data_IF_424362729630
#
_entry.id   IF_424362729630
#
_cell.length_a   1.000
_cell.length_b   1.000
_cell.length_c   1.000
_cell.angle_alpha   90.00
_cell.angle_beta   90.00
_cell.angle_gamma   90.00
#
_symmetry.space_group_name_H-M   'P 1'
#
loop_
_entity.id
_entity.type
_entity.pdbx_description
1 polymer ?
#
# COMPACT_ATOMS: atom_id res chain seq x y z
N UNK A 1 18.28 -61.43 8.54
CA UNK A 1 18.75 -59.98 7.80
C UNK A 1 17.78 -59.17 7.41
N UNK A 2 17.56 -58.08 8.48
CA UNK A 2 16.46 -57.32 8.32
C UNK A 2 17.09 -55.85 8.24
N UNK A 3 16.94 -55.68 6.99
CA UNK A 3 17.46 -54.03 6.73
C UNK A 3 16.83 -53.07 8.09
N UNK A 4 17.30 -52.01 8.42
CA UNK A 4 17.22 -51.23 9.51
C UNK A 4 16.30 -50.21 8.10
N UNK A 5 15.41 -50.47 8.15
CA UNK A 5 14.19 -49.16 7.97
C UNK A 5 14.32 -48.05 8.99
N UNK A 6 14.96 -47.22 8.32
CA UNK A 6 14.94 -45.09 8.71
C UNK A 6 13.87 -45.13 9.08
N UNK A 7 13.32 -45.23 10.55
CA UNK A 7 11.99 -44.41 10.62
C UNK A 7 12.36 -42.33 10.65
N UNK A 8 11.90 -42.59 9.42
CA UNK A 8 12.06 -41.50 9.28
C UNK A 8 10.80 -40.45 10.57
N UNK A 9 11.72 -39.31 11.09
CA UNK A 9 11.00 -38.98 11.98
C UNK A 9 9.33 -38.44 11.75
N UNK A 10 8.21 -39.06 12.43
CA UNK A 10 7.01 -38.48 12.03
C UNK A 10 6.79 -37.99 13.17
N UNK A 11 6.91 -36.39 12.91
CA UNK A 11 6.38 -35.30 13.83
C UNK A 11 4.79 -34.64 12.95
N UNK A 12 3.93 -34.46 14.36
CA UNK A 12 3.00 -34.03 13.55
C UNK A 12 2.38 -33.01 13.28
N UNK A 13 2.99 -32.31 12.00
CA UNK A 13 1.87 -31.40 11.36
C UNK A 13 3.62 -30.82 10.58
N UNK A 14 3.88 -31.07 9.58
CA UNK A 14 4.60 -30.13 8.49
C UNK A 14 3.70 -28.63 7.88
N UNK A 15 2.55 -28.21 7.80
CA UNK A 15 2.21 -27.43 6.88
C UNK A 15 2.06 -26.11 7.12
N UNK A 16 2.80 -25.89 8.36
CA UNK A 16 2.51 -24.45 9.06
C UNK A 16 3.63 -24.12 9.31
N UNK A 17 4.64 -24.16 9.19
CA UNK A 17 5.90 -23.86 9.60
C UNK A 17 6.27 -22.45 9.77
N UNK A 18 7.17 -21.90 10.66
CA UNK A 18 7.45 -20.62 10.75
C UNK A 18 8.52 -20.20 9.45
N UNK A 19 7.89 -19.02 9.11
CA UNK A 19 8.31 -17.88 8.09
C UNK A 19 9.96 -18.43 7.61
N UNK A 20 10.12 -18.34 6.28
CA UNK A 20 11.92 -19.00 6.07
C UNK A 20 12.77 -17.99 6.63
N UNK A 21 12.10 -17.03 7.23
CA UNK A 21 13.46 -15.64 7.51
C UNK A 21 13.26 -16.16 9.36
N UNK A 22 12.52 -17.05 9.58
CA UNK A 22 12.47 -17.28 10.96
C UNK A 22 13.78 -18.65 11.16
N UNK A 23 15.14 -18.40 11.94
CA UNK A 23 15.44 -20.36 12.03
C UNK A 23 16.05 -19.85 13.73
N UNK A 24 15.77 -21.28 13.78
CA UNK A 24 15.69 -21.48 15.59
C UNK A 24 14.31 -22.79 16.02
N UNK A 25 14.92 -23.03 17.01
CA UNK A 25 13.95 -23.81 17.84
C UNK A 25 12.62 -23.20 18.39
N UNK A 26 11.70 -24.06 19.09
CA UNK A 26 10.61 -23.15 19.60
C UNK A 26 10.90 -23.61 21.21
N UNK A 27 11.19 -23.08 21.65
CA UNK A 27 11.90 -22.73 23.14
C UNK A 27 10.69 -23.06 24.35
N UNK A 28 9.73 -22.12 24.52
CA UNK A 28 9.35 -22.24 25.24
C UNK A 28 7.37 -21.54 24.62
N UNK A 29 6.27 -22.33 25.41
CA UNK A 29 4.86 -21.99 24.61
C UNK A 29 3.76 -21.79 26.13
N UNK A 30 3.07 -20.69 25.81
CA UNK A 30 2.13 -20.46 26.77
C UNK A 30 0.76 -20.09 26.02
N UNK A 31 -0.40 -20.78 26.71
CA UNK A 31 -1.80 -20.16 26.15
C UNK A 31 -2.43 -19.08 26.71
N UNK A 32 -2.87 -18.27 25.41
CA UNK A 32 -3.62 -16.95 26.56
C UNK A 32 -4.75 -16.73 25.48
N UNK A 33 -5.84 -17.33 26.42
CA UNK A 33 -7.56 -17.70 25.17
C UNK A 33 -7.56 -18.76 24.40
N UNK A 34 -7.54 -18.12 23.04
CA UNK A 34 -7.74 -18.64 21.86
C UNK A 34 -6.38 -17.91 21.19
N UNK A 35 -5.10 -18.07 21.85
CA UNK A 35 -3.75 -17.95 21.49
C UNK A 35 -3.05 -18.58 22.01
N UNK A 36 -2.08 -18.94 21.03
CA UNK A 36 -0.75 -19.74 21.20
C UNK A 36 0.38 -18.69 20.90
N UNK A 37 1.40 -18.64 22.15
CA UNK A 37 1.96 -17.79 22.29
C UNK A 37 3.21 -18.51 22.50
N UNK A 38 4.75 -18.26 21.87
CA UNK A 38 5.80 -19.01 21.99
C UNK A 38 6.86 -18.34 21.31
N UNK A 39 8.14 -18.67 22.06
CA UNK A 39 9.33 -17.98 21.49
C UNK A 39 10.00 -18.82 21.21
N UNK A 40 10.61 -18.37 19.91
CA UNK A 40 11.96 -19.18 19.24
C UNK A 40 13.13 -18.73 19.20
N UNK A 41 14.43 -19.32 19.62
CA UNK A 41 15.30 -18.93 19.99
C UNK A 41 16.54 -18.98 18.58
N UNK A 42 17.15 -17.28 18.82
CA UNK A 42 18.56 -17.45 18.43
C UNK A 42 19.05 -18.69 17.80
N UNK A 43 19.63 -18.90 16.89
CA UNK A 43 20.80 -19.96 16.27
C UNK A 43 22.13 -19.74 16.15
N UNK A 44 22.46 -18.38 16.01
CA UNK A 44 23.91 -17.93 15.64
C UNK A 44 23.81 -16.07 16.78
N UNK A 45 25.37 -16.09 17.22
CA UNK A 45 25.58 -14.85 17.96
C UNK A 45 24.87 -13.52 17.17
N UNK A 46 24.61 -13.62 15.86
CA UNK A 46 24.19 -12.90 15.27
C UNK A 46 22.51 -12.48 15.55
N UNK A 47 22.01 -13.67 15.47
CA UNK A 47 20.64 -13.75 15.04
C UNK A 47 19.47 -13.38 16.38
N UNK A 48 18.60 -12.89 16.51
CA UNK A 48 17.64 -12.02 17.25
C UNK A 48 16.91 -13.37 18.01
N UNK A 49 16.32 -13.93 19.32
CA UNK A 49 15.28 -14.45 19.43
C UNK A 49 13.61 -13.56 19.18
N UNK A 50 12.62 -14.53 19.25
CA UNK A 50 11.48 -14.05 19.05
C UNK A 50 10.08 -14.39 19.84
N UNK A 51 9.23 -13.80 20.49
CA UNK A 51 8.03 -14.25 20.52
C UNK A 51 6.81 -14.34 19.27
N UNK A 52 6.27 -15.04 19.05
CA UNK A 52 5.22 -15.16 18.33
C UNK A 52 3.84 -15.55 19.09
N UNK A 53 2.58 -14.72 18.75
CA UNK A 53 1.60 -15.46 18.48
C UNK A 53 0.59 -15.74 17.33
N UNK A 54 0.04 -16.98 17.74
CA UNK A 54 -0.74 -17.55 16.47
C UNK A 54 -2.31 -17.82 16.99
N UNK A 55 -3.61 -17.03 16.33
CA UNK A 55 -4.21 -17.57 16.77
C UNK A 55 -4.77 -18.83 16.33
N UNK A 56 -6.05 -19.66 17.10
CA UNK A 56 -6.25 -20.78 16.38
C UNK A 56 -7.29 -20.77 15.61
N UNK A 57 -8.06 -19.40 15.24
CA UNK A 57 -9.35 -19.49 14.12
C UNK A 57 -8.82 -18.84 12.92
N UNK A 58 -7.74 -17.70 13.43
CA UNK A 58 -7.53 -16.99 11.76
C UNK A 58 -6.26 -17.67 11.63
N UNK A 59 -5.10 -18.25 12.22
CA UNK A 59 -4.01 -18.77 11.63
C UNK A 59 -3.36 -17.24 11.45
N UNK A 60 -1.91 -18.05 11.19
CA UNK A 60 -0.71 -17.21 10.83
C UNK A 60 0.08 -17.07 12.24
N UNK A 61 1.54 -16.22 12.11
CA UNK A 61 2.13 -15.83 13.23
C UNK A 61 2.54 -14.65 13.44
N UNK A 62 1.77 -14.02 14.59
CA UNK A 62 2.23 -12.86 14.34
C UNK A 62 3.40 -12.61 15.82
N UNK A 63 4.53 -12.00 15.34
CA UNK A 63 5.81 -11.15 15.77
C UNK A 63 5.57 -10.09 17.13
N UNK A 64 5.31 -10.28 18.15
CA UNK A 64 4.99 -9.74 19.10
C UNK A 64 6.36 -9.22 19.65
N UNK A 65 7.68 -9.62 19.49
CA UNK A 65 8.92 -9.38 20.47
C UNK A 65 9.84 -9.92 19.62
N UNK A 66 10.89 -8.88 19.50
CA UNK A 66 12.08 -9.59 19.34
C UNK A 66 13.55 -8.81 20.19
N UNK A 67 14.15 -9.80 20.44
CA UNK A 67 15.30 -9.88 21.25
C UNK A 67 16.40 -8.91 21.17
N UNK A 68 17.83 -8.55 21.37
CA UNK A 68 19.09 -8.21 21.09
C UNK A 68 19.59 -9.19 20.55
N UNK A 69 20.56 -9.05 19.80
CA UNK A 69 21.19 -10.42 18.97
C UNK A 69 21.88 -10.74 19.83
N UNK A 70 22.05 -12.01 19.80
CA UNK A 70 22.71 -13.29 20.73
C UNK A 70 22.25 -13.34 21.78
N UNK A 71 20.55 -12.70 22.14
CA UNK A 71 20.46 -12.74 23.33
C UNK A 71 18.76 -14.08 23.25
N UNK A 72 18.61 -14.86 24.03
CA UNK A 72 18.00 -16.25 24.17
C UNK A 72 16.93 -15.48 25.29
N UNK A 73 15.64 -16.09 24.43
CA UNK A 73 14.58 -16.10 25.38
C UNK A 73 14.23 -17.45 26.34
N UNK A 74 14.92 -17.44 27.07
CA UNK A 74 14.89 -19.05 28.68
C UNK A 74 12.91 -18.94 29.03
N UNK A 75 12.40 -18.35 29.56
CA UNK A 75 10.61 -18.94 29.47
C UNK A 75 10.06 -17.63 29.28
N UNK A 76 8.52 -17.95 29.09
CA UNK A 76 7.36 -17.64 28.81
C UNK A 76 6.29 -17.60 29.98
N UNK A 77 5.75 -16.65 30.66
CA UNK A 77 4.48 -17.14 31.24
C UNK A 77 3.74 -15.47 31.47
N UNK A 78 2.15 -16.36 31.16
CA UNK A 78 1.48 -15.25 31.09
C UNK A 78 0.54 -15.01 32.43
N UNK A 79 0.46 -13.58 32.97
CA UNK A 79 -0.31 -13.84 33.82
C UNK A 79 -1.74 -12.48 33.24
N UNK A 80 -2.86 -13.48 34.12
CA UNK A 80 -3.86 -12.86 33.01
C UNK A 80 -4.61 -11.31 33.74
N UNK A 81 -5.31 -11.17 33.38
CA UNK A 81 -5.84 -9.76 33.83
C UNK A 81 -6.45 -9.25 35.37
N UNK A 82 -6.78 -10.40 35.69
CA UNK A 82 -7.33 -11.06 37.32
C UNK A 82 -6.27 -11.01 38.14
N UNK A 83 -4.85 -11.27 37.28
CA UNK A 83 -3.62 -10.88 38.58
C UNK A 83 -3.40 -9.71 38.27
N UNK A 84 -2.75 -8.86 36.98
CA UNK A 84 -2.31 -7.66 36.81
C UNK A 84 -2.98 -6.74 35.96
N UNK A 85 -3.46 -5.95 36.43
CA UNK A 85 -4.34 -5.10 35.82
C UNK A 85 -4.38 -5.09 33.95
N UNK A 86 -4.49 -5.36 33.14
CA UNK A 86 -4.79 -6.06 31.98
C UNK A 86 -3.67 -6.82 31.10
N UNK A 87 -3.32 -8.18 31.89
CA UNK A 87 -2.74 -8.99 31.67
C UNK A 87 -1.50 -8.96 31.40
N UNK A 88 -0.33 -9.50 31.68
CA UNK A 88 1.31 -9.45 31.74
C UNK A 88 1.80 -10.67 30.89
N UNK A 89 2.80 -11.15 29.95
CA UNK A 89 3.67 -11.75 29.31
C UNK A 89 4.54 -10.99 29.86
N UNK A 90 5.15 -11.74 30.66
CA UNK A 90 6.49 -12.27 31.56
C UNK A 90 7.35 -13.32 30.64
N UNK A 91 8.74 -12.71 30.52
CA UNK A 91 9.51 -13.43 29.78
C UNK A 91 11.43 -13.60 30.24
N UNK A 92 11.90 -14.62 30.56
CA UNK A 92 13.11 -14.35 30.08
C UNK A 92 14.48 -14.14 29.51
N UNK A 93 14.72 -12.83 28.98
CA UNK A 93 15.62 -12.85 28.12
C UNK A 93 17.28 -12.70 28.96
N UNK A 94 17.92 -13.70 28.67
CA UNK A 94 19.51 -13.54 29.04
C UNK A 94 19.46 -13.89 30.32
N UNK A 95 19.99 -12.83 31.44
CA UNK A 95 19.95 -12.88 32.51
C UNK A 95 18.82 -12.26 33.27
N UNK A 96 17.70 -11.29 32.49
CA UNK A 96 17.06 -10.71 32.86
C UNK A 96 15.45 -11.01 32.49
N UNK A 97 13.83 -10.88 33.58
CA UNK A 97 12.94 -10.80 33.34
C UNK A 97 12.52 -9.82 33.03
N UNK A 98 12.15 -9.40 31.99
CA UNK A 98 11.14 -8.88 31.36
C UNK A 98 9.50 -8.93 31.47
N UNK A 99 8.57 -8.03 30.84
CA UNK A 99 7.16 -8.58 30.34
C UNK A 99 6.66 -7.36 29.95
N UNK A 100 5.95 -7.95 28.29
CA UNK A 100 5.22 -6.74 28.13
C UNK A 100 3.49 -6.62 28.23
N UNK A 101 2.99 -5.73 28.32
CA UNK A 101 1.26 -5.92 28.41
C UNK A 101 0.61 -6.42 27.25
N UNK A 102 0.07 -7.62 27.89
CA UNK A 102 -0.64 -8.80 27.09
C UNK A 102 -2.09 -9.17 27.45
N UNK A 103 -2.94 -8.30 26.44
CA UNK A 103 -4.47 -8.44 26.95
C UNK A 103 -4.86 -9.48 26.96
N UNK A 104 -5.98 -10.30 27.93
CA UNK A 104 -6.51 -11.34 27.50
C UNK A 104 -7.86 -11.36 26.63
N UNK A 105 -7.65 -10.33 25.66
CA UNK A 105 -8.78 -10.01 24.90
C UNK A 105 -8.69 -10.73 23.68
N UNK A 106 -9.55 -11.45 23.10
CA UNK A 106 -9.67 -12.17 21.37
C UNK A 106 -9.42 -10.99 20.63
N UNK A 107 -10.06 -9.71 21.42
CA UNK A 107 -10.92 -8.47 20.36
C UNK A 107 -9.88 -8.00 19.27
N UNK A 108 -9.93 -7.44 18.49
CA UNK A 108 -8.90 -6.57 17.33
C UNK A 108 -8.76 -5.17 18.42
N UNK A 109 -7.99 -5.28 19.16
CA UNK A 109 -7.64 -3.84 20.34
C UNK A 109 -7.52 -2.09 19.65
N UNK A 110 -8.32 -1.64 19.59
CA UNK A 110 -8.03 -0.23 18.55
C UNK A 110 -7.20 0.36 19.86
N UNK A 111 -6.74 0.23 21.15
CA UNK A 111 -6.05 1.20 21.75
C UNK A 111 -6.76 0.43 23.36
N UNK A 112 -5.53 0.11 24.51
CA UNK A 112 -5.89 -0.62 26.07
C UNK A 112 -5.65 0.90 26.31
N UNK A 113 -7.02 1.72 26.70
CA UNK A 113 -6.40 3.26 27.64
C UNK A 113 -5.24 2.95 28.82
N UNK A 114 -5.26 1.54 29.66
CA UNK A 114 -4.26 1.56 30.74
C UNK A 114 -2.78 1.02 30.45
N UNK A 115 -2.53 1.09 28.97
CA UNK A 115 -1.27 0.85 28.63
C UNK A 115 -0.49 1.83 28.27
N UNK A 116 0.94 1.74 28.85
CA UNK A 116 2.15 3.06 28.72
C UNK A 116 2.52 2.20 27.46
N UNK A 117 2.03 3.04 26.20
CA UNK A 117 2.26 2.78 24.67
C UNK A 117 3.98 3.62 24.55
N UNK A 118 5.06 2.75 23.90
CA UNK A 118 6.25 3.89 23.90
C UNK A 118 5.98 4.70 23.08
N UNK A 119 6.67 6.52 23.32
CA UNK A 119 6.43 7.54 23.18
C UNK A 119 7.43 7.92 21.89
N UNK A 120 7.96 7.42 20.93
CA UNK A 120 8.50 7.06 20.22
C UNK A 120 7.60 6.44 18.70
N UNK A 121 7.41 7.72 17.32
CA UNK A 121 6.54 7.47 16.77
C UNK A 121 6.97 6.64 16.00
N UNK A 122 6.45 5.45 16.33
CA UNK A 122 7.44 3.86 14.98
C UNK A 122 6.14 4.42 13.76
N UNK A 123 6.98 3.70 12.73
CA UNK A 123 6.04 3.78 11.32
C UNK A 123 5.12 2.98 10.65
N UNK A 124 3.90 3.33 10.72
CA UNK A 124 2.85 2.96 10.35
C UNK A 124 2.95 2.46 8.74
N UNK A 125 3.61 1.21 8.37
CA UNK A 125 4.00 0.85 6.89
C UNK A 125 2.76 0.15 6.49
N UNK A 126 2.16 0.92 5.78
CA UNK A 126 1.05 0.35 4.46
C UNK A 126 1.59 -0.63 3.11
N UNK A 127 0.40 -1.76 2.79
CA UNK A 127 0.94 -2.11 1.84
C UNK A 127 1.18 -1.54 0.41
N UNK A 128 2.51 -2.35 0.25
CA UNK A 128 3.04 -1.82 -1.36
C UNK A 128 1.65 -1.70 -2.62
N UNK A 129 1.57 -0.38 -2.79
CA UNK A 129 0.63 -0.15 -4.06
C UNK A 129 1.51 -0.47 -5.16
N UNK A 130 0.81 -1.46 -6.15
CA UNK A 130 1.31 -2.22 -7.21
C UNK A 130 0.56 -1.75 -8.40
N UNK A 131 -0.48 -1.11 -8.16
CA UNK A 131 -1.61 -1.82 -9.20
C UNK A 131 -0.84 -1.30 -10.64
N UNK A 132 -1.17 -1.86 -11.56
CA UNK A 132 -0.50 -2.82 -13.19
C UNK A 132 0.86 -2.27 -12.85
N UNK A 133 1.70 -3.28 -12.17
CA UNK A 133 2.86 -2.98 -11.77
C UNK A 133 4.13 -3.25 -13.26
N UNK A 134 3.26 -3.55 -14.58
CA UNK A 134 4.14 -3.61 -15.77
C UNK A 134 4.22 -2.05 -16.40
N UNK A 135 3.01 -1.13 -15.91
CA UNK A 135 3.19 0.18 -16.92
C UNK A 135 3.64 1.03 -15.74
N UNK A 136 4.69 1.91 -16.09
CA UNK A 136 4.99 3.33 -15.91
C UNK A 136 3.91 4.22 -14.84
N UNK A 137 4.25 4.70 -14.04
CA UNK A 137 3.10 5.90 -13.91
C UNK A 137 3.48 7.02 -13.34
N UNK A 138 2.95 7.70 -13.19
CA UNK A 138 2.90 9.06 -12.36
C UNK A 138 2.46 9.40 -10.65
N UNK A 139 3.12 9.49 -10.01
CA UNK A 139 2.35 9.45 -8.83
C UNK A 139 2.27 11.45 -8.31
N UNK A 140 0.90 11.91 -8.11
CA UNK A 140 0.75 13.35 -8.31
C UNK A 140 0.84 13.67 -6.78
N UNK A 141 -0.17 13.55 -5.78
CA UNK A 141 0.20 13.39 -4.54
C UNK A 141 -1.03 12.99 -3.66
N UNK A 142 -0.33 13.08 -2.43
CA UNK A 142 -1.40 12.35 -1.14
C UNK A 142 -2.24 13.46 -0.50
N UNK A 143 -3.76 13.01 -0.48
CA UNK A 143 -4.06 14.03 0.82
C UNK A 143 -4.97 12.52 1.91
N UNK A 144 -5.25 13.95 2.80
CA UNK A 144 -5.24 13.01 4.50
C UNK A 144 -6.51 13.32 5.03
N UNK A 145 -7.42 12.69 5.62
CA UNK A 145 -8.46 12.93 6.62
C UNK A 145 -7.91 13.08 7.86
N UNK A 146 -8.02 13.97 8.82
CA UNK A 146 -7.24 13.74 9.95
C UNK A 146 -7.90 14.33 11.11
N UNK A 147 -8.02 13.86 12.09
CA UNK A 147 -8.78 14.54 13.42
C UNK A 147 -7.16 15.26 14.44
N UNK A 148 -7.88 16.04 15.36
CA UNK A 148 -6.79 16.56 16.14
C UNK A 148 -5.66 17.25 15.89
N UNK A 149 -5.45 17.26 14.52
CA UNK A 149 -3.80 17.65 14.51
C UNK A 149 -4.17 19.08 14.08
N UNK A 150 -2.66 20.12 14.47
CA UNK A 150 -2.27 21.30 14.72
C UNK A 150 -0.65 21.11 14.64
N UNK A 151 -0.46 22.62 14.79
CA UNK A 151 1.45 22.65 14.63
C UNK A 151 1.97 22.06 15.64
N UNK A 152 1.59 21.24 16.29
CA UNK A 152 2.28 20.42 17.29
C UNK A 152 2.56 19.03 17.40
N UNK A 153 1.14 18.30 17.16
CA UNK A 153 0.04 17.51 17.00
C UNK A 153 0.02 16.71 15.38
N UNK A 154 0.57 16.20 14.44
CA UNK A 154 0.72 16.25 12.89
C UNK A 154 0.55 14.42 12.89
N UNK A 155 0.45 14.76 11.64
CA UNK A 155 0.51 12.94 10.62
C UNK A 155 1.84 13.78 9.79
N UNK A 156 2.57 13.14 9.67
CA UNK A 156 3.51 13.08 8.39
C UNK A 156 3.23 11.75 7.37
N UNK A 157 3.61 12.15 6.08
CA UNK A 157 3.53 10.65 5.31
C UNK A 157 4.72 10.32 4.59
N UNK A 158 5.20 9.18 4.42
CA UNK A 158 6.62 8.95 3.63
C UNK A 158 6.80 8.05 2.78
N UNK A 159 7.23 7.93 1.56
CA UNK A 159 6.95 7.33 0.38
C UNK A 159 8.36 6.53 0.25
N UNK A 160 8.51 5.48 -0.54
CA UNK A 160 9.36 4.49 -0.93
C UNK A 160 8.93 4.12 -2.24
N UNK A 161 9.68 4.35 -3.32
CA UNK A 161 9.51 3.68 -4.82
C UNK A 161 10.47 2.93 -5.29
N UNK A 162 9.67 1.86 -6.13
CA UNK A 162 10.43 0.94 -6.81
C UNK A 162 11.14 -0.30 -6.20
N UNK A 163 10.39 -0.40 -4.82
CA UNK A 163 11.14 -1.36 -3.79
C UNK A 163 11.89 -0.81 -2.52
N UNK A 164 12.26 0.37 -2.96
CA UNK A 164 13.10 1.10 -1.74
C UNK A 164 11.94 1.63 -0.13
N UNK A 165 12.52 1.38 0.51
CA UNK A 165 11.85 1.80 2.00
C UNK A 165 11.42 2.88 2.18
N UNK A 166 10.19 3.08 2.72
CA UNK A 166 9.41 4.21 2.72
C UNK A 166 10.21 5.86 4.01
N UNK A 167 11.12 5.95 3.49
CA UNK A 167 11.61 6.59 4.34
C UNK A 167 12.19 8.25 3.55
N UNK A 168 11.23 8.42 2.60
CA UNK A 168 11.10 10.03 2.12
C UNK A 168 9.86 10.30 2.71
N UNK A 169 10.21 11.95 3.45
CA UNK A 169 8.80 12.80 3.92
C UNK A 169 8.27 12.84 2.27
N UNK A 170 7.11 12.80 2.17
CA UNK A 170 6.12 13.32 1.05
C UNK A 170 5.22 14.89 1.81
N UNK A 171 5.13 14.51 2.78
CA UNK A 171 4.85 16.13 3.52
C UNK A 171 4.21 15.72 4.80
N UNK A 172 3.69 16.85 5.47
CA UNK A 172 3.30 17.15 6.84
C UNK A 172 1.59 17.27 7.20
N UNK A 173 1.10 16.96 7.24
CA UNK A 173 -0.55 17.51 7.92
C UNK A 173 -1.09 17.61 9.13
N UNK A 174 -0.93 18.58 9.48
CA UNK A 174 -1.17 19.96 10.41
C UNK A 174 -2.56 20.25 10.37
N UNK A 175 -3.13 20.53 9.80
CA UNK A 175 -4.66 20.69 10.00
C UNK A 175 -5.31 19.53 9.76
N UNK A 176 -6.73 19.96 10.53
CA UNK A 176 -7.63 19.16 10.52
C UNK A 176 -9.18 19.43 9.92
N UNK A 177 -10.13 19.01 9.24
CA UNK A 177 -10.23 17.30 8.80
C UNK A 177 -9.90 17.37 7.69
N UNK A 178 -9.72 18.32 6.89
CA UNK A 178 -8.38 18.37 5.36
C UNK A 178 -7.38 19.45 5.58
N UNK A 179 -6.13 18.97 5.36
CA UNK A 179 -5.20 19.75 5.17
C UNK A 179 -4.98 19.76 3.43
N UNK A 180 -3.91 20.33 3.27
CA UNK A 180 -3.23 21.09 1.53
C UNK A 180 -2.79 19.27 1.31
N UNK A 181 -3.15 19.08 -0.48
CA UNK A 181 -2.44 18.14 -0.76
C UNK A 181 -1.16 17.84 -0.79
N UNK A 182 -0.49 16.98 -0.29
CA UNK A 182 1.02 16.72 -0.51
C UNK A 182 1.72 16.05 -1.80
N UNK A 183 2.17 17.74 -2.44
CA UNK A 183 2.03 16.54 -4.22
C UNK A 183 3.56 16.47 -4.34
N UNK A 184 3.91 15.10 -4.83
CA UNK A 184 4.70 14.91 -5.16
C UNK A 184 5.67 16.01 -6.71
N UNK A 185 7.00 16.34 -6.86
CA UNK A 185 7.82 17.25 -6.77
C UNK A 185 7.10 18.60 -7.56
N UNK A 186 6.92 19.23 -6.52
CA UNK A 186 6.23 20.54 -6.35
C UNK A 186 4.53 20.42 -7.52
N UNK A 187 4.08 19.42 -7.49
CA UNK A 187 2.63 18.69 -8.62
C UNK A 187 3.30 18.32 -9.64
N UNK A 188 4.46 18.28 -10.21
CA UNK A 188 4.52 17.70 -11.52
C UNK A 188 4.94 16.19 -11.55
N UNK A 189 4.71 15.78 -10.45
CA UNK A 189 4.93 14.40 -10.37
C UNK A 189 6.09 13.58 -10.18
N UNK A 190 5.84 12.05 -9.98
CA UNK A 190 7.13 11.23 -9.64
C UNK A 190 6.66 10.13 -10.88
N UNK A 191 7.44 9.73 -11.19
CA UNK A 191 7.32 8.39 -12.43
C UNK A 191 7.77 7.58 -10.98
N UNK A 192 6.80 6.06 -11.09
CA UNK A 192 6.94 4.78 -10.36
C UNK A 192 6.31 3.54 -11.01
N UNK A 193 6.94 2.42 -10.55
CA UNK A 193 5.73 1.00 -11.34
C UNK A 193 5.56 0.14 -9.55
N UNK A 194 5.97 0.60 -8.65
CA UNK A 194 5.56 0.84 -7.24
C UNK A 194 6.21 1.42 -6.06
N UNK A 195 5.24 2.08 -4.73
CA UNK A 195 4.75 3.10 -4.22
C UNK A 195 4.77 1.97 -2.91
N UNK A 196 5.51 2.28 -1.43
CA UNK A 196 4.66 2.12 -0.02
C UNK A 196 4.74 3.68 0.17
N UNK A 197 3.54 3.84 1.62
CA UNK A 197 3.63 4.47 2.18
C UNK A 197 3.90 4.42 3.01
N UNK A 198 4.28 4.67 4.45
CA UNK A 198 4.63 4.95 5.71
C UNK A 198 3.79 6.58 6.64
N UNK A 199 3.20 5.97 7.42
CA UNK A 199 2.33 7.14 8.42
C UNK A 199 3.24 7.54 9.78
N UNK A 200 3.55 8.54 9.40
CA UNK A 200 4.09 8.78 11.13
C UNK A 200 3.15 9.95 11.61
N UNK A 201 2.92 9.58 13.32
CA UNK A 201 1.92 10.23 14.04
C UNK A 201 2.83 11.06 14.74
N UNK A 202 3.35 12.35 14.85
CA UNK A 202 3.69 13.48 15.61
C UNK A 202 2.89 13.51 16.94
N UNK A 203 3.50 13.51 18.09
CA UNK A 203 3.07 14.14 19.73
C UNK A 203 3.55 15.14 19.86
N UNK A 204 2.55 16.10 20.07
CA UNK A 204 3.56 17.78 21.06
C UNK A 204 3.71 16.77 22.72
N UNK A 205 4.16 17.88 23.33
CA UNK A 205 4.00 17.77 24.78
C UNK A 205 2.97 17.04 25.36
N UNK A 206 1.87 17.41 25.19
CA UNK A 206 -0.15 17.38 25.55
C UNK A 206 0.04 15.52 25.38
N UNK A 207 -0.98 15.42 26.50
CA UNK A 207 -0.96 14.14 26.56
C UNK A 207 -2.32 13.51 26.19
N UNK A 208 -3.28 14.65 25.90
CA UNK A 208 -4.67 14.36 26.04
C UNK A 208 -5.41 14.36 24.43
N UNK A 209 -4.33 14.98 23.74
CA UNK A 209 -5.02 14.80 22.44
C UNK A 209 -3.89 13.91 21.50
N UNK A 210 -4.11 13.93 20.18
CA UNK A 210 -3.24 12.51 19.51
C UNK A 210 -3.78 12.83 18.15
N UNK A 211 -2.93 13.36 17.33
CA UNK A 211 -3.39 12.94 15.97
C UNK A 211 -4.00 11.63 15.18
N UNK A 212 -5.10 11.69 14.73
CA UNK A 212 -5.58 10.48 13.83
C UNK A 212 -5.68 10.71 12.32
N UNK A 213 -5.56 9.58 11.90
CA UNK A 213 -5.60 9.58 10.62
C UNK A 213 -7.03 8.44 10.03
N UNK A 214 -8.17 9.07 9.70
CA UNK A 214 -9.40 8.51 9.68
C UNK A 214 -9.39 8.43 7.96
N UNK A 215 -7.96 8.91 6.56
CA UNK A 215 -8.60 8.11 4.96
C UNK A 215 -7.06 8.93 4.79
N UNK A 216 -6.55 8.14 3.81
CA UNK A 216 -5.43 8.23 3.03
C UNK A 216 -6.07 8.52 1.79
N UNK A 217 -5.81 9.24 0.70
CA UNK A 217 -6.55 9.55 -0.44
C UNK A 217 -4.60 9.40 -1.11
N UNK A 218 -4.67 8.23 -2.30
CA UNK A 218 -3.41 8.69 -3.29
C UNK A 218 -3.61 8.76 -4.88
N UNK A 219 -2.94 10.21 -5.31
CA UNK A 219 -3.75 10.98 -6.62
C UNK A 219 -2.61 10.25 -7.46
N UNK A 220 -2.90 9.42 -8.54
CA UNK A 220 -1.71 8.98 -9.65
C UNK A 220 -2.62 8.79 -11.00
N UNK A 221 -1.28 9.08 -11.96
CA UNK A 221 -1.90 8.37 -13.16
C UNK A 221 -1.07 7.68 -14.18
N UNK A 222 -1.98 6.90 -14.84
CA UNK A 222 -0.98 5.62 -15.62
C UNK A 222 -0.47 6.27 -16.89
N UNK A 223 0.47 6.01 -17.11
CA UNK A 223 1.28 6.64 -18.38
C UNK A 223 2.05 5.36 -19.13
N UNK A 224 1.24 4.62 -19.88
CA UNK A 224 1.37 3.84 -20.76
C UNK A 224 2.34 4.34 -21.79
N UNK A 225 3.32 3.36 -21.91
CA UNK A 225 4.23 3.85 -23.16
C UNK A 225 3.73 4.19 -24.16
N UNK A 226 3.62 5.02 -24.82
CA UNK A 226 3.06 5.58 -26.05
C UNK A 226 3.85 4.74 -27.23
N UNK A 227 3.10 4.45 -27.98
CA UNK A 227 3.69 3.24 -29.16
C UNK A 227 3.84 4.04 -30.46
N UNK A 228 3.04 4.84 -31.07
CA UNK A 228 2.95 5.58 -32.67
C UNK A 228 1.40 6.56 -31.76
N UNK A 229 1.29 7.40 -32.84
CA UNK A 229 0.63 8.64 -33.03
C UNK A 229 0.78 9.06 -34.37
N UNK A 230 -0.80 9.02 -34.77
CA UNK A 230 -1.09 10.17 -35.97
C UNK A 230 -2.04 11.49 -35.76
N UNK A 231 -1.78 12.24 -36.32
CA UNK A 231 -2.50 13.59 -36.24
C UNK A 231 -3.03 13.39 -37.70
N UNK A 232 -4.41 13.55 -37.93
CA UNK A 232 -5.18 14.04 -39.18
C UNK A 232 -6.18 14.80 -38.84
N UNK A 233 -6.10 15.49 -40.36
CA UNK A 233 -7.19 16.39 -40.56
C UNK A 233 -8.87 15.97 -40.77
N UNK A 234 -9.67 15.85 -39.85
CA UNK A 234 -11.51 15.76 -40.52
C UNK A 234 -12.06 16.78 -41.03
N UNK A 235 -12.47 16.47 -42.26
CA UNK A 235 -13.20 17.42 -43.43
C UNK A 235 -14.92 17.10 -42.68
N UNK A 236 -15.47 17.80 -42.37
CA UNK A 236 -17.03 18.17 -41.36
C UNK A 236 -17.46 19.30 -42.46
N UNK A 237 -18.39 18.62 -43.09
CA UNK A 237 -19.08 19.99 -44.37
C UNK A 237 -20.16 19.23 -44.43
N UNK A 238 -21.25 20.46 -44.73
CA UNK A 238 -22.83 19.81 -45.16
C UNK A 238 -23.48 19.81 -43.53
N UNK A 239 -24.31 18.79 -44.22
CA UNK A 239 -25.51 18.21 -43.26
C UNK A 239 -24.95 17.25 -42.24
N UNK A 240 -24.13 16.71 -42.46
CA UNK A 240 -23.11 15.54 -41.51
C UNK A 240 -22.23 16.19 -40.69
N UNK A 241 -22.06 17.21 -40.74
CA UNK A 241 -20.91 18.10 -40.02
C UNK A 241 -21.28 17.72 -38.06
N UNK A 242 -22.97 18.11 -37.68
CA UNK A 242 -22.90 18.41 -36.32
C UNK A 242 -22.83 16.69 -36.10
N UNK A 243 -23.03 15.82 -37.01
CA UNK A 243 -23.23 14.33 -36.76
C UNK A 243 -21.74 13.88 -36.38
N UNK A 244 -20.80 14.40 -37.43
CA UNK A 244 -19.11 14.12 -37.37
C UNK A 244 -18.90 13.81 -35.95
N UNK A 245 -18.95 15.79 -35.68
CA UNK A 245 -18.66 15.49 -34.33
C UNK A 245 -18.79 15.41 -33.17
N UNK A 246 -20.42 15.16 -32.81
CA UNK A 246 -20.64 13.82 -32.00
C UNK A 246 -20.06 13.02 -31.45
N UNK A 247 -20.15 12.35 -32.84
CA UNK A 247 -19.17 10.96 -32.96
C UNK A 247 -17.64 10.93 -32.48
N UNK A 248 -17.14 12.20 -32.99
CA UNK A 248 -15.82 12.19 -31.75
C UNK A 248 -15.65 12.38 -30.57
N UNK A 249 -16.62 13.71 -30.29
CA UNK A 249 -16.92 13.82 -28.92
C UNK A 249 -17.09 12.82 -28.22
N UNK A 250 -18.05 11.69 -28.48
CA UNK A 250 -18.84 10.26 -28.04
C UNK A 250 -17.08 9.24 -27.85
N UNK A 251 -16.45 9.06 -29.28
CA UNK A 251 -15.00 8.78 -29.12
C UNK A 251 -14.31 9.47 -27.94
N UNK A 252 -13.84 10.76 -27.80
CA UNK A 252 -13.16 11.37 -26.64
C UNK A 252 -13.30 10.93 -25.27
N UNK A 253 -15.03 10.51 -24.97
CA UNK A 253 -15.37 10.26 -23.75
C UNK A 253 -15.25 8.82 -23.15
N UNK A 254 -14.97 7.78 -24.31
CA UNK A 254 -14.83 6.19 -24.19
C UNK A 254 -13.77 6.00 -23.82
N UNK A 255 -13.76 4.71 -22.82
CA UNK A 255 -13.06 3.97 -21.91
C UNK A 255 -12.29 3.04 -22.86
N UNK A 256 -13.10 3.03 -23.41
CA UNK A 256 -12.50 1.77 -24.94
C UNK A 256 -11.82 2.27 -26.00
N UNK A 257 -10.68 1.51 -26.18
CA UNK A 257 -9.80 2.06 -27.22
C UNK A 257 -10.52 1.63 -28.86
N UNK A 258 -10.28 2.60 -29.79
CA UNK A 258 -11.15 2.47 -31.36
C UNK A 258 -10.18 1.90 -32.34
N UNK A 259 -10.52 0.71 -33.07
CA UNK A 259 -9.56 0.44 -33.78
C UNK A 259 -9.59 1.86 -35.03
N UNK A 260 -8.19 2.44 -35.24
CA UNK A 260 -7.87 3.08 -36.46
C UNK A 260 -7.30 2.70 -37.32
N UNK A 261 -7.68 2.71 -38.51
CA UNK A 261 -6.75 2.81 -40.07
C UNK A 261 -6.00 3.72 -40.50
N UNK A 262 -4.81 4.04 -40.28
CA UNK A 262 -4.03 4.96 -41.17
C UNK A 262 -4.18 5.15 -42.64
N UNK A 263 -4.60 4.32 -43.28
CA UNK A 263 -4.86 3.92 -44.50
C UNK A 263 -6.31 4.32 -45.29
N UNK A 264 -6.97 4.25 -43.90
CA UNK A 264 -8.52 4.47 -44.15
C UNK A 264 -9.17 3.26 -44.74
N UNK A 265 -8.53 1.99 -45.37
CA UNK A 265 -8.70 0.81 -45.29
C UNK A 265 -8.82 0.37 -44.27
N UNK A 266 -10.16 -0.59 -44.22
CA UNK A 266 -10.87 -1.30 -43.31
C UNK A 266 -10.06 -2.80 -43.01
N UNK A 267 -9.51 -2.54 -44.50
CA UNK A 267 -8.82 -4.28 -44.48
C UNK A 267 -7.47 -4.67 -44.47
N UNK A 268 -7.07 -3.11 -43.74
CA UNK A 268 -5.76 -3.28 -43.94
C UNK A 268 -5.47 -3.37 -42.13
N UNK A 269 -3.73 -2.78 -41.74
CA UNK A 269 -3.45 -2.75 -40.68
C UNK A 269 -4.30 -2.11 -39.50
N UNK A 270 -4.87 -2.51 -38.81
CA UNK A 270 -5.41 -1.43 -37.52
C UNK A 270 -5.15 -1.15 -36.45
N UNK A 271 -4.93 -0.09 -35.56
CA UNK A 271 -4.53 -0.24 -34.40
C UNK A 271 -5.31 0.75 -33.08
N UNK A 272 -4.94 -0.15 -32.25
CA UNK A 272 -5.96 0.38 -30.95
C UNK A 272 -5.68 1.45 -30.17
N UNK A 273 -6.52 2.66 -30.59
CA UNK A 273 -6.07 3.63 -30.40
C UNK A 273 -6.92 4.70 -29.37
N UNK A 274 -6.62 6.05 -28.81
CA UNK A 274 -7.25 6.29 -27.73
C UNK A 274 -7.22 8.39 -28.57
N UNK A 275 -8.12 8.73 -28.72
CA UNK A 275 -8.23 10.09 -29.05
C UNK A 275 -7.54 11.04 -27.70
N UNK A 276 -6.71 11.53 -28.14
CA UNK A 276 -6.27 12.81 -27.43
C UNK A 276 -6.14 14.31 -27.35
N UNK A 277 -6.62 14.60 -28.59
CA UNK A 277 -7.07 16.08 -28.75
C UNK A 277 -7.77 16.09 -29.79
N UNK A 278 -8.71 16.89 -29.73
CA UNK A 278 -10.13 17.15 -30.52
C UNK A 278 -10.25 18.50 -30.50
N UNK A 279 -10.27 19.65 -30.99
CA UNK A 279 -11.09 21.48 -30.62
C UNK A 279 -12.08 21.49 -30.06
N UNK A 280 -12.18 22.20 -29.70
CA UNK A 280 -13.92 22.91 -29.43
C UNK A 280 -14.30 22.84 -30.53
N UNK A 281 -15.72 23.00 -30.37
CA UNK A 281 -16.42 23.23 -32.07
C UNK A 281 -16.19 24.89 -32.15
N UNK A 282 -14.89 25.17 -33.22
CA UNK A 282 -15.25 26.14 -33.74
C UNK A 282 -15.05 25.94 -35.30
N UNK A 283 -16.72 26.77 -35.10
CA UNK A 283 -17.49 26.87 -36.88
C UNK A 283 -17.06 28.47 -36.82
N UNK A 284 -17.13 28.56 -38.44
CA UNK A 284 -16.91 29.51 -39.49
C UNK A 284 -18.01 29.38 -40.52
N UNK A 285 -19.27 30.77 -40.10
CA UNK A 285 -20.36 30.66 -40.92
C UNK A 285 -19.78 31.09 -42.26
N UNK A 286 -19.10 29.98 -42.90
CA UNK A 286 -19.45 30.94 -44.85
C UNK A 286 -20.96 30.71 -45.36
N UNK A 287 -21.69 31.34 -45.51
CA UNK A 287 -22.63 31.15 -46.90
C UNK A 287 -23.59 30.34 -46.33
N UNK A 288 -23.67 29.93 -44.99
CA UNK A 288 -25.27 28.97 -44.92
C UNK A 288 -24.82 27.76 -44.74
N UNK A 289 -23.86 27.35 -44.61
CA UNK A 289 -23.51 25.67 -44.11
C UNK A 289 -22.49 25.75 -42.82
N UNK A 290 -22.15 24.98 -42.21
CA UNK A 290 -21.70 24.32 -40.63
C UNK A 290 -20.29 23.71 -41.45
N UNK A 291 -19.25 24.25 -41.95
CA UNK A 291 -18.07 24.14 -42.43
C UNK A 291 -17.21 24.04 -41.65
N UNK A 292 -16.50 22.92 -41.22
CA UNK A 292 -14.82 23.17 -40.92
C UNK A 292 -14.04 22.15 -40.91
N UNK A 293 -12.81 22.28 -41.15
CA UNK A 293 -11.94 21.62 -41.11
C UNK A 293 -11.19 21.89 -39.17
N UNK A 294 -11.13 20.35 -39.02
CA UNK A 294 -10.72 19.60 -37.14
C UNK A 294 -9.96 19.26 -37.30
N UNK A 295 -8.19 19.28 -36.50
CA UNK A 295 -7.14 19.04 -36.66
C UNK A 295 -7.30 17.75 -35.30
N UNK A 296 -7.53 16.60 -35.49
CA UNK A 296 -7.41 15.12 -34.38
C UNK A 296 -5.90 14.77 -33.96
N UNK A 297 -5.78 14.33 -32.67
CA UNK A 297 -4.88 13.27 -32.17
C UNK A 297 -5.04 12.09 -31.69
N UNK A 298 -4.64 11.23 -32.32
CA UNK A 298 -5.04 9.66 -31.84
C UNK A 298 -3.57 8.72 -31.33
N UNK A 299 -3.77 8.52 -30.62
CA UNK A 299 -2.65 7.63 -29.59
C UNK A 299 -2.74 6.09 -29.94
N UNK A 300 -2.03 5.24 -29.76
CA UNK A 300 -1.87 3.71 -29.94
C UNK A 300 -1.04 3.45 -28.35
N UNK A 301 -2.22 3.36 -27.51
CA UNK A 301 -1.14 2.91 -26.23
C UNK A 301 -1.19 1.69 -25.58
N UNK A 302 -1.47 0.61 -26.82
CA UNK A 302 -1.34 -1.20 -26.45
C UNK A 302 -1.51 -1.87 -27.46
N UNK A 303 -0.40 -2.54 -27.98
CA UNK A 303 -0.42 -4.06 -29.05
C UNK A 303 -0.38 -5.02 -28.27
N UNK A 304 -1.56 -5.41 -28.91
CA UNK A 304 -1.30 -7.25 -28.31
C UNK A 304 -1.13 -7.80 -29.15
#
# INVERSE_FOLDING_TARGET
>A
KVAPSVATFVGPDLDDGLPSTYQGSIFDMVTVNNWLVYCVNKTAATDKSSILKRNSSYGGNLQVYTSAADTAIACLHHSPSSLYTNGRLWFGEGTSVKYMMFPDTTSNVKQVSTYTYVDDSGYGKLPIFRSLAAIPKVALGVAAITKSCDANEYVEVYYGLNGAAPTTLLGTFNDSPRDTIATFNSGLGTAFYTIQFAIKLIRGATTTNSPELESLMFYWYATPTRISAWTFNVEAIGDEADRIFTEFEAIQDTVTLVAFYPSGDTNKTSYNVKLTSMPSREWWEQQGGKEGYFTCTTEEVFKG
#
